data_IF_737878269605
#
_entry.id   IF_737878269605
#
_cell.length_a   1.000
_cell.length_b   1.000
_cell.length_c   1.000
_cell.angle_alpha   90.00
_cell.angle_beta   90.00
_cell.angle_gamma   90.00
#
_symmetry.space_group_name_H-M   'P 1'
#
loop_
_entity.id
_entity.type
_entity.pdbx_description
1 polymer ?
#
# COMPACT_ATOMS: atom_id res chain seq x y z
N UNK A 1 2.13 -42.81 -9.52
CA UNK A 1 0.79 -42.75 -8.77
C UNK A 1 0.65 -42.49 -7.51
N UNK A 2 0.26 -40.96 -7.58
CA UNK A 2 -0.86 -39.84 -8.20
C UNK A 2 0.42 -38.41 -7.35
N UNK A 3 0.08 -37.16 -8.19
CA UNK A 3 -0.75 -36.55 -9.02
C UNK A 3 -2.11 -35.74 -8.93
N UNK A 4 -1.87 -35.43 -7.55
CA UNK A 4 -3.04 -34.28 -7.66
C UNK A 4 -2.46 -33.04 -6.82
N UNK A 5 -2.18 -31.93 -7.78
CA UNK A 5 -1.76 -30.72 -7.79
C UNK A 5 -3.60 -29.97 -7.94
N UNK A 6 -4.10 -29.62 -6.94
CA UNK A 6 -5.43 -29.12 -6.95
C UNK A 6 -5.83 -27.86 -8.25
N UNK A 7 -6.17 -28.60 -9.54
CA UNK A 7 -6.64 -27.57 -10.05
C UNK A 7 -7.15 -26.05 -10.00
N UNK A 8 -6.20 -25.06 -9.87
CA UNK A 8 -6.69 -23.83 -9.98
C UNK A 8 -7.55 -23.76 -10.58
N UNK A 9 -8.91 -22.85 -9.65
CA UNK A 9 -10.29 -22.74 -10.47
C UNK A 9 -9.88 -21.81 -11.53
N UNK A 10 -10.98 -22.37 -12.38
CA UNK A 10 -10.70 -21.79 -14.01
C UNK A 10 -11.93 -19.91 -13.67
N UNK A 11 -11.44 -19.57 -13.20
CA UNK A 11 -12.06 -17.93 -12.58
C UNK A 11 -11.14 -16.95 -12.77
N UNK A 12 -11.64 -15.68 -13.52
CA UNK A 12 -11.11 -14.91 -14.49
C UNK A 12 -10.24 -14.11 -13.22
N UNK A 13 -11.08 -14.16 -12.00
CA UNK A 13 -9.72 -12.94 -11.24
C UNK A 13 -10.08 -14.17 -9.61
N UNK A 14 -8.93 -14.09 -8.83
CA UNK A 14 -8.25 -14.43 -7.81
C UNK A 14 -8.55 -14.19 -6.33
N UNK A 15 -8.43 -12.63 -6.69
CA UNK A 15 -8.02 -11.19 -5.83
C UNK A 15 -8.67 -10.11 -5.97
N UNK A 16 -9.11 -9.65 -4.99
CA UNK A 16 -9.67 -8.54 -4.98
C UNK A 16 -9.05 -7.31 -3.88
N UNK A 17 -8.35 -6.49 -4.34
CA UNK A 17 -7.84 -5.25 -3.62
C UNK A 17 -8.62 -3.55 -3.76
N UNK A 18 -9.31 -3.52 -2.46
CA UNK A 18 -10.26 -2.36 -2.02
C UNK A 18 -9.06 -1.34 -1.12
N UNK A 19 -8.88 0.33 -1.92
CA UNK A 19 -9.02 1.21 -1.19
C UNK A 19 -10.37 1.47 -0.23
N UNK A 20 -9.88 2.01 0.68
CA UNK A 20 -10.63 2.08 1.99
C UNK A 20 -11.35 3.75 2.04
N UNK A 21 -10.75 4.86 2.22
CA UNK A 21 -11.09 6.18 2.20
C UNK A 21 -11.86 6.67 1.02
N UNK A 22 -13.62 6.97 1.25
CA UNK A 22 -13.77 7.69 0.25
C UNK A 22 -14.22 6.24 -1.01
N UNK A 23 -13.84 5.00 -0.75
CA UNK A 23 -13.92 3.75 -1.42
C UNK A 23 -15.17 2.87 -1.03
N UNK A 24 -14.82 2.65 0.05
CA UNK A 24 -15.94 1.61 0.75
C UNK A 24 -16.83 2.54 1.92
N UNK A 25 -16.42 3.87 1.81
CA UNK A 25 -17.77 5.13 2.38
C UNK A 25 -17.39 6.08 1.43
N UNK A 26 -18.48 6.72 1.29
CA UNK A 26 -18.30 7.93 0.26
C UNK A 26 -17.74 8.84 0.61
N UNK A 27 -17.11 9.75 0.00
CA UNK A 27 -16.52 11.59 0.14
C UNK A 27 -17.76 12.22 1.31
N UNK A 28 -19.24 11.54 0.55
CA UNK A 28 -19.76 12.61 1.99
C UNK A 28 -20.00 12.49 3.10
N UNK A 29 -19.35 11.47 3.52
CA UNK A 29 -19.34 10.66 5.50
C UNK A 29 -18.22 12.05 5.90
N UNK A 30 -17.45 12.82 4.72
CA UNK A 30 -16.87 14.15 5.80
C UNK A 30 -15.70 13.66 6.28
N UNK A 31 -15.23 12.47 6.85
CA UNK A 31 -13.99 11.89 7.22
C UNK A 31 -12.50 12.54 6.82
N UNK A 32 -12.75 12.47 5.17
CA UNK A 32 -11.49 13.12 4.35
C UNK A 32 -11.31 14.66 4.83
N UNK A 33 -12.24 15.29 4.98
CA UNK A 33 -12.31 16.24 5.43
C UNK A 33 -11.80 16.84 6.34
N UNK A 34 -12.27 16.25 7.55
CA UNK A 34 -11.81 16.06 8.96
C UNK A 34 -10.25 15.76 8.91
N UNK A 35 -9.97 14.66 8.27
CA UNK A 35 -8.64 14.45 8.17
C UNK A 35 -7.69 15.56 7.69
N UNK A 36 -8.14 16.17 6.74
CA UNK A 36 -6.94 17.25 5.94
C UNK A 36 -7.12 18.51 7.09
N UNK A 37 -8.16 18.96 7.53
CA UNK A 37 -7.97 19.71 8.96
C UNK A 37 -7.05 19.07 9.80
N UNK A 38 -7.17 18.37 10.56
CA UNK A 38 -6.18 17.45 11.74
C UNK A 38 -4.73 17.57 10.99
N UNK A 39 -4.33 17.60 9.65
CA UNK A 39 -3.23 17.40 9.10
C UNK A 39 -2.62 19.26 8.69
N UNK A 40 -3.84 19.65 8.58
CA UNK A 40 -2.95 21.66 8.20
C UNK A 40 -3.18 22.15 9.81
N UNK A 41 -3.99 21.34 10.60
CA UNK A 41 -3.24 21.97 12.56
C UNK A 41 -2.39 20.76 12.87
N UNK A 42 -1.90 19.82 12.15
CA UNK A 42 -0.66 19.35 12.87
C UNK A 42 0.93 20.05 12.20
N UNK A 43 0.64 20.77 10.79
CA UNK A 43 1.47 21.20 10.34
C UNK A 43 1.68 22.62 11.05
N UNK A 44 0.94 23.41 11.43
CA UNK A 44 0.75 24.42 12.09
C UNK A 44 1.23 24.60 13.45
N UNK A 45 0.56 23.91 14.57
CA UNK A 45 0.87 23.30 15.87
C UNK A 45 1.78 22.74 16.03
N UNK A 46 2.69 21.78 15.37
CA UNK A 46 3.64 20.84 15.41
C UNK A 46 4.64 21.48 14.57
N UNK A 47 4.61 21.45 13.23
CA UNK A 47 5.75 21.46 12.07
C UNK A 47 5.87 23.36 12.55
N UNK A 48 4.94 24.14 13.18
CA UNK A 48 5.05 26.01 13.09
C UNK A 48 5.27 26.27 11.57
N UNK A 49 4.28 25.88 10.66
CA UNK A 49 4.48 26.08 9.24
C UNK A 49 3.47 27.72 9.30
N UNK A 50 3.92 28.52 8.35
CA UNK A 50 2.63 29.36 8.41
C UNK A 50 1.41 29.00 7.89
N UNK A 51 0.46 29.51 8.66
CA UNK A 51 -1.01 29.02 8.35
C UNK A 51 -1.14 30.01 6.89
N UNK A 52 -0.78 30.72 6.24
CA UNK A 52 -0.66 30.88 4.82
C UNK A 52 -0.72 30.42 3.64
N UNK A 53 0.62 29.18 4.23
CA UNK A 53 1.33 28.61 3.36
C UNK A 53 0.58 27.04 3.15
N UNK A 54 0.29 26.48 4.76
CA UNK A 54 0.01 25.15 4.84
C UNK A 54 -1.31 24.65 3.83
N UNK A 55 -2.56 25.26 3.81
CA UNK A 55 -3.02 24.62 2.43
C UNK A 55 -2.79 24.56 0.88
N UNK A 56 -2.01 25.48 1.25
CA UNK A 56 -1.04 24.70 -0.24
C UNK A 56 0.17 24.20 -0.55
N UNK A 57 0.45 24.02 0.63
CA UNK A 57 1.44 22.93 0.95
C UNK A 57 1.00 21.82 1.22
N UNK A 58 -0.31 21.29 1.46
CA UNK A 58 -0.49 20.34 1.72
C UNK A 58 -1.26 19.25 0.67
N UNK A 59 -2.00 20.65 -0.60
CA UNK A 59 -2.42 20.14 -1.69
C UNK A 59 -1.35 19.56 -2.50
N UNK A 60 0.03 20.24 -2.80
CA UNK A 60 1.00 20.29 -3.49
C UNK A 60 2.18 19.23 -3.06
N UNK A 61 2.21 18.88 -1.86
CA UNK A 61 2.76 17.95 -1.52
C UNK A 61 1.73 16.31 -1.82
N UNK A 62 0.37 16.41 -1.77
CA UNK A 62 -0.29 14.58 -1.71
C UNK A 62 -0.21 15.19 -3.34
N UNK A 63 -0.28 16.27 -4.20
CA UNK A 63 -0.20 15.88 -5.40
C UNK A 63 1.11 15.26 -5.86
N UNK A 64 2.30 15.72 -5.31
CA UNK A 64 3.68 14.72 -5.70
C UNK A 64 3.44 13.37 -5.07
N UNK A 65 3.32 13.38 -4.00
CA UNK A 65 3.91 12.08 -3.19
C UNK A 65 2.77 11.18 -3.02
N UNK A 66 1.59 11.66 -3.04
CA UNK A 66 0.42 10.78 -3.23
C UNK A 66 0.18 11.19 -1.48
N UNK A 67 0.24 11.28 -0.22
CA UNK A 67 0.10 11.91 0.87
C UNK A 67 0.90 13.06 1.22
N UNK A 68 0.26 13.98 2.52
CA UNK A 68 0.77 14.88 3.04
C UNK A 68 1.99 14.54 3.52
N UNK A 69 1.71 13.52 4.45
CA UNK A 69 2.88 13.23 5.43
C UNK A 69 4.03 12.51 4.62
N UNK A 70 4.02 11.61 3.66
CA UNK A 70 5.09 10.63 2.49
C UNK A 70 6.11 12.39 1.93
N UNK A 71 5.02 13.73 1.29
CA UNK A 71 5.72 14.67 1.46
C UNK A 71 6.33 15.62 2.25
N UNK A 72 5.70 15.63 3.22
CA UNK A 72 6.79 16.33 4.56
C UNK A 72 8.41 15.29 4.61
N UNK A 73 8.09 14.34 4.77
CA UNK A 73 9.09 13.67 5.12
C UNK A 73 9.99 13.71 3.55
N UNK A 74 9.69 13.79 2.68
CA UNK A 74 10.59 13.50 1.31
C UNK A 74 11.55 14.98 1.38
N UNK A 75 10.43 15.92 1.78
CA UNK A 75 11.54 17.42 2.12
C UNK A 75 12.41 17.45 2.94
N UNK A 76 11.76 16.71 4.24
CA UNK A 76 13.13 16.40 5.42
C UNK A 76 14.03 15.40 4.87
N UNK A 77 13.79 14.72 4.38
CA UNK A 77 15.17 13.52 3.71
C UNK A 77 15.92 14.26 2.76
N UNK A 78 15.67 15.10 1.60
CA UNK A 78 16.04 15.98 0.67
C UNK A 78 17.19 16.84 1.42
N UNK A 79 16.49 17.51 2.51
CA UNK A 79 16.99 18.36 3.20
C UNK A 79 18.87 17.84 3.94
N UNK A 80 18.10 17.09 4.26
CA UNK A 80 19.35 16.45 5.22
C UNK A 80 20.18 15.48 4.49
N UNK A 81 19.87 15.39 3.09
CA UNK A 81 20.90 14.75 2.19
C UNK A 81 21.85 15.78 1.04
N UNK A 82 20.97 16.92 1.17
CA UNK A 82 21.79 17.77 0.23
C UNK A 82 22.82 18.99 0.54
N UNK A 83 22.92 18.85 2.21
CA UNK A 83 23.36 19.38 2.89
C UNK A 83 24.12 18.03 4.29
N UNK A 84 25.48 17.96 3.58
CA UNK A 84 26.38 17.64 4.44
C UNK A 84 26.90 18.45 5.66
N UNK A 85 25.80 18.99 6.14
CA UNK A 85 26.12 20.77 6.82
C UNK A 85 26.13 19.88 8.49
N UNK A 86 26.86 20.60 9.00
CA UNK A 86 27.22 20.69 10.39
C UNK A 86 26.05 20.33 11.42
N UNK A 87 26.59 19.79 12.43
CA UNK A 87 25.08 19.49 13.83
C UNK A 87 24.43 20.81 13.90
N UNK A 88 24.94 21.91 13.68
CA UNK A 88 24.34 23.20 13.89
C UNK A 88 23.36 23.42 13.51
N UNK A 89 23.10 23.66 11.57
CA UNK A 89 21.72 23.10 10.84
C UNK A 89 20.79 22.36 10.98
N UNK A 90 21.32 20.96 11.28
CA UNK A 90 20.79 19.98 11.29
C UNK A 90 19.41 20.43 13.34
N UNK A 91 20.51 20.52 13.85
CA UNK A 91 19.91 21.42 15.12
C UNK A 91 18.97 22.14 15.26
N UNK A 92 19.51 23.12 14.08
CA UNK A 92 18.50 24.59 13.47
C UNK A 92 17.04 23.93 13.13
N UNK A 93 16.86 22.71 11.75
CA UNK A 93 16.08 22.17 11.76
C UNK A 93 14.72 21.51 12.66
N UNK A 94 15.71 20.61 13.17
CA UNK A 94 15.27 20.38 14.59
C UNK A 94 14.64 21.54 15.71
N UNK A 95 15.23 22.46 16.21
CA UNK A 95 14.89 23.73 16.76
C UNK A 95 13.57 24.22 15.89
N UNK A 96 13.28 24.26 14.39
CA UNK A 96 11.97 24.92 13.91
C UNK A 96 10.63 23.83 13.92
N UNK A 97 11.24 22.28 14.60
CA UNK A 97 9.91 21.44 14.60
C UNK A 97 10.15 20.28 13.28
N UNK A 98 10.46 20.13 12.71
CA UNK A 98 10.22 19.63 11.53
C UNK A 98 10.27 18.09 11.62
N UNK A 99 11.12 17.60 12.24
CA UNK A 99 10.91 16.17 12.65
C UNK A 99 10.23 15.76 13.66
N UNK A 100 9.10 14.68 12.70
CA UNK A 100 8.02 13.85 13.90
C UNK A 100 8.32 12.22 13.25
N UNK A 101 7.80 11.82 14.78
CA UNK A 101 7.14 10.44 14.45
C UNK A 101 6.22 10.01 13.69
N UNK A 102 5.80 8.81 13.29
CA UNK A 102 4.80 8.62 12.17
C UNK A 102 3.54 8.03 12.69
N UNK A 103 4.08 7.51 14.23
CA UNK A 103 3.21 6.71 14.84
C UNK A 103 2.34 8.50 15.56
N UNK A 104 3.13 8.72 16.27
CA UNK A 104 2.53 10.29 16.69
C UNK A 104 1.69 11.17 15.39
N UNK A 105 1.82 11.23 14.00
CA UNK A 105 1.30 12.20 13.28
C UNK A 105 -0.16 11.16 12.95
N UNK A 106 0.22 9.88 12.60
CA UNK A 106 -1.04 9.19 12.49
C UNK A 106 -1.73 9.18 13.83
N UNK A 107 -1.56 9.23 14.99
CA UNK A 107 -2.16 9.34 16.01
C UNK A 107 -3.01 10.72 15.92
N UNK A 108 -2.49 11.74 16.00
CA UNK A 108 -2.98 12.99 15.68
C UNK A 108 -4.09 13.01 14.83
N UNK A 109 -3.56 12.67 13.53
CA UNK A 109 -4.63 13.34 12.60
C UNK A 109 -5.43 11.74 12.05
N UNK A 110 -5.64 10.62 12.79
CA UNK A 110 -6.65 9.77 12.79
C UNK A 110 -7.03 9.37 14.07
N UNK A 111 -6.61 9.47 15.07
CA UNK A 111 -6.98 9.44 16.38
C UNK A 111 -8.26 10.45 16.61
N UNK A 112 -7.99 11.34 16.16
CA UNK A 112 -9.33 12.45 16.67
C UNK A 112 -10.53 12.66 15.47
N UNK A 113 -10.60 11.70 14.21
CA UNK A 113 -11.84 11.47 13.24
C UNK A 113 -13.09 11.64 13.96
N UNK A 114 -14.34 12.08 13.42
CA UNK A 114 -15.41 11.77 13.63
C UNK A 114 -15.83 10.21 13.19
N UNK A 115 -15.53 9.45 13.42
CA UNK A 115 -15.69 8.02 13.33
C UNK A 115 -17.01 7.16 13.22
N UNK A 116 -17.92 8.26 14.35
CA UNK A 116 -19.41 8.05 14.60
C UNK A 116 -20.43 8.68 13.22
N UNK A 117 -19.50 9.52 12.58
CA UNK A 117 -20.18 9.79 11.38
C UNK A 117 -20.48 8.92 10.34
N UNK A 118 -19.78 7.45 10.46
CA UNK A 118 -20.05 6.30 10.07
C UNK A 118 -20.58 5.24 10.67
N UNK A 119 -21.63 4.44 9.62
CA UNK A 119 -22.50 3.52 10.61
C UNK A 119 -21.92 2.33 9.81
N UNK A 120 -22.84 1.22 10.50
CA UNK A 120 -22.85 -0.05 9.80
C UNK A 120 -23.31 0.06 7.90
N UNK A 121 -22.91 -0.72 7.31
CA UNK A 121 -23.53 -0.93 6.02
C UNK A 121 -23.22 -2.25 5.27
N UNK A 122 -24.82 -2.92 6.04
CA UNK A 122 -25.16 -4.23 5.92
C UNK A 122 -25.12 -4.68 4.16
N UNK A 123 -25.63 -3.43 3.38
CA UNK A 123 -25.57 -4.21 1.86
C UNK A 123 -24.41 -4.39 1.25
N UNK A 124 -23.35 -3.37 1.75
CA UNK A 124 -21.69 -3.49 1.49
C UNK A 124 -21.34 -4.64 2.32
N UNK A 125 -22.10 -5.01 3.38
CA UNK A 125 -21.14 -6.34 4.16
C UNK A 125 -21.87 -7.72 3.22
N UNK A 126 -23.15 -7.61 3.16
CA UNK A 126 -23.83 -8.44 1.92
C UNK A 126 -23.36 -8.70 1.06
N UNK A 127 -22.60 -7.70 0.17
CA UNK A 127 -21.80 -7.86 -1.29
C UNK A 127 -20.84 -8.50 -1.21
N UNK A 128 -20.00 -8.16 -0.45
CA UNK A 128 -18.45 -8.48 0.09
C UNK A 128 -18.41 -10.00 0.76
N UNK A 129 -19.16 -10.24 1.55
CA UNK A 129 -19.22 -11.52 1.61
C UNK A 129 -19.58 -13.01 0.74
N UNK A 130 -20.69 -12.47 -0.49
CA UNK A 130 -20.87 -13.07 -1.50
C UNK A 130 -20.22 -13.49 -2.57
N UNK A 131 -18.69 -12.60 -2.34
CA UNK A 131 -17.57 -12.46 -3.86
C UNK A 131 -16.70 -13.86 -3.21
N UNK A 132 -16.18 -14.89 -4.09
CA UNK A 132 -15.81 -16.03 -3.48
C UNK A 132 -14.21 -15.44 -3.63
N UNK A 133 -13.93 -13.99 -4.12
CA UNK A 133 -12.04 -13.83 -3.99
C UNK A 133 -12.01 -13.90 -3.14
N UNK A 134 -10.36 -13.80 -2.58
CA UNK A 134 -9.66 -13.35 -1.75
C UNK A 134 -9.79 -11.21 -2.08
N UNK A 135 -10.30 -10.86 -0.74
CA UNK A 135 -10.93 -9.47 -0.17
C UNK A 135 -9.63 -8.99 0.64
N UNK A 136 -8.62 -7.61 -0.23
CA UNK A 136 -7.93 -7.36 1.29
C UNK A 136 -7.93 -5.21 0.61
N UNK A 137 -7.88 -5.07 2.10
CA UNK A 137 -7.82 -3.73 1.98
C UNK A 137 -6.15 -3.24 1.91
N UNK A 138 -6.24 -2.21 0.78
CA UNK A 138 -5.23 -1.51 0.41
C UNK A 138 -5.61 0.09 0.46
N UNK A 139 -5.04 0.28 2.07
CA UNK A 139 -4.97 1.97 2.00
C UNK A 139 -3.45 2.62 2.13
N UNK A 140 -3.43 3.62 2.01
CA UNK A 140 -2.23 4.70 2.32
C UNK A 140 -2.56 5.18 3.87
N UNK A 141 -3.38 4.86 4.48
CA UNK A 141 -3.56 5.01 6.00
C UNK A 141 -2.56 3.95 6.86
N UNK A 142 -3.14 4.22 8.28
CA UNK A 142 -2.44 3.42 9.02
C UNK A 142 -3.05 2.45 9.58
N UNK A 143 -2.62 1.08 10.67
CA UNK A 143 -3.50 -0.17 10.86
C UNK A 143 -4.56 0.28 11.80
N UNK A 144 -4.43 1.49 12.66
CA UNK A 144 -5.66 1.26 13.72
C UNK A 144 -6.64 2.70 13.40
N UNK A 145 -6.13 3.38 12.24
CA UNK A 145 -7.06 3.65 11.48
C UNK A 145 -8.54 2.61 10.73
N UNK A 146 -7.76 2.30 10.19
CA UNK A 146 -8.08 0.73 8.91
C UNK A 146 -9.23 0.10 10.26
N UNK A 147 -8.47 -0.37 11.36
CA UNK A 147 -9.58 -1.29 12.14
C UNK A 147 -10.72 -0.34 12.71
N UNK A 148 -10.51 1.03 12.99
CA UNK A 148 -11.39 1.84 13.02
C UNK A 148 -12.32 1.85 11.88
N UNK A 149 -12.25 2.23 11.06
CA UNK A 149 -12.92 2.17 10.03
C UNK A 149 -13.95 0.75 9.60
N UNK A 150 -13.07 -0.23 9.88
CA UNK A 150 -13.64 -1.49 9.39
C UNK A 150 -14.76 -1.93 10.20
N UNK A 151 -14.74 -1.43 11.39
CA UNK A 151 -15.43 -2.07 12.82
C UNK A 151 -16.66 -0.84 12.79
N UNK A 152 -16.32 -0.16 12.24
CA UNK A 152 -17.79 1.05 12.22
C UNK A 152 -18.33 0.81 11.10
N UNK A 153 -18.43 0.67 9.94
CA UNK A 153 -18.81 -0.31 8.77
C UNK A 153 -19.00 -1.42 9.07
N UNK A 154 -18.75 -2.15 9.93
CA UNK A 154 -19.12 -3.98 10.00
C UNK A 154 -18.58 -4.48 9.18
N UNK A 155 -17.32 -4.45 8.56
CA UNK A 155 -16.95 -5.12 7.74
C UNK A 155 -15.58 -6.43 8.25
N UNK A 156 -15.51 -5.64 9.38
CA UNK A 156 -13.81 -6.50 9.83
C UNK A 156 -13.83 -7.78 9.83
N UNK A 157 -14.65 -8.74 9.19
CA UNK A 157 -14.62 -10.41 8.58
C UNK A 157 -14.81 -10.20 7.35
N UNK A 158 -14.87 -9.52 6.32
CA UNK A 158 -15.21 -9.23 4.97
C UNK A 158 -13.91 -9.50 4.33
N UNK A 159 -12.35 -9.31 4.89
CA UNK A 159 -10.99 -8.95 4.78
C UNK A 159 -9.80 -10.10 4.75
N UNK A 160 -9.22 -10.63 3.99
CA UNK A 160 -8.66 -11.63 4.92
C UNK A 160 -7.47 -10.67 5.05
N UNK A 161 -7.28 -9.20 4.85
CA UNK A 161 -6.20 -8.68 5.67
C UNK A 161 -5.59 -7.39 4.78
N UNK A 162 -5.31 -6.42 5.81
CA UNK A 162 -4.97 -4.97 5.54
C UNK A 162 -3.62 -4.93 4.87
N UNK A 163 -3.38 -4.16 4.04
CA UNK A 163 -1.96 -3.54 3.46
C UNK A 163 -2.36 -2.15 3.20
N UNK A 164 -1.73 -1.37 4.96
CA UNK A 164 -1.96 -0.36 5.38
C UNK A 164 0.07 0.38 5.65
N UNK A 165 -0.24 1.38 5.78
CA UNK A 165 1.42 2.19 6.36
C UNK A 165 2.68 1.80 6.56
N UNK A 166 1.93 0.84 7.89
CA UNK A 166 3.06 -0.12 8.19
C UNK A 166 3.69 -0.93 7.59
N UNK A 167 2.56 -2.26 6.96
CA UNK A 167 2.73 -3.07 6.14
C UNK A 167 3.86 -2.38 4.68
N UNK A 168 3.85 -1.92 4.53
CA UNK A 168 4.60 -1.07 3.25
C UNK A 168 5.53 -0.33 3.78
N UNK A 169 5.59 0.38 5.22
CA UNK A 169 6.77 0.92 5.39
C UNK A 169 6.95 0.07 7.26
N UNK A 170 7.84 -1.18 7.10
CA UNK A 170 8.33 -1.78 8.13
C UNK A 170 9.11 -0.93 9.23
N UNK A 171 9.51 -1.27 10.03
CA UNK A 171 10.65 -0.36 10.60
C UNK A 171 11.95 -1.27 10.20
N UNK A 172 12.95 -0.43 10.02
CA UNK A 172 14.48 -1.10 10.05
C UNK A 172 14.43 -2.25 10.98
N UNK A 173 14.70 -3.57 10.41
CA UNK A 173 14.96 -4.88 11.41
C UNK A 173 16.83 -4.20 12.29
N UNK A 174 16.77 -4.53 13.56
CA UNK A 174 17.70 -3.73 14.34
C UNK A 174 18.35 -4.93 14.29
N UNK A 175 19.64 -4.89 13.74
CA UNK A 175 20.78 -6.15 13.43
C UNK A 175 21.00 -6.91 14.57
N UNK A 176 20.78 -8.11 14.50
CA UNK A 176 20.75 -9.10 15.46
C UNK A 176 22.09 -8.94 16.23
N UNK A 177 21.65 -8.87 17.49
CA UNK A 177 23.20 -8.74 18.41
C UNK A 177 23.42 -10.21 18.04
N UNK A 178 24.42 -10.23 17.46
CA UNK A 178 25.28 -11.03 17.35
C UNK A 178 26.64 -11.64 18.89
N UNK A 179 25.70 -12.20 19.89
CA UNK A 179 26.11 -12.65 21.61
C UNK A 179 26.84 -13.93 21.12
N UNK A 180 28.07 -13.63 20.65
CA UNK A 180 29.04 -15.11 20.77
C UNK A 180 30.22 -15.32 19.30
N UNK A 181 31.42 -15.69 19.69
CA UNK A 181 32.41 -16.06 20.71
C UNK A 181 33.31 -15.17 20.47
N UNK A 182 33.90 -15.30 21.79
CA UNK A 182 35.72 -15.19 22.28
C UNK A 182 36.10 -16.24 21.67
N UNK A 183 37.46 -15.67 20.73
CA UNK A 183 38.51 -17.08 20.20
C UNK A 183 39.46 -16.42 20.27
N UNK A 184 40.89 -16.19 20.83
CA UNK A 184 41.61 -16.23 20.94
C UNK A 184 42.28 -17.00 19.56
N UNK A 185 43.54 -16.44 18.42
CA UNK A 185 44.46 -17.22 18.48
C UNK A 185 45.25 -15.81 17.75
N UNK A 186 46.98 -15.89 17.91
CA UNK A 186 48.03 -14.97 17.42
C UNK A 186 48.00 -15.67 16.43
N UNK A 187 48.95 -14.83 15.24
CA UNK A 187 50.05 -15.21 15.32
C UNK A 187 51.05 -13.44 13.76
N UNK A 188 51.99 -13.06 14.61
CA UNK A 188 53.33 -12.53 13.23
C UNK A 188 53.25 -11.63 12.67
N UNK A 189 53.50 -10.25 12.44
CA UNK A 189 54.10 -9.76 11.71
C UNK A 189 55.69 -10.26 11.35
N UNK A 190 55.92 -10.18 10.02
CA UNK A 190 57.46 -9.75 9.36
C UNK A 190 57.78 -10.22 8.18
N UNK A 191 58.04 -9.52 7.15
CA UNK A 191 59.11 -9.88 6.42
C UNK A 191 58.86 -11.03 5.04
N UNK A 192 59.17 -10.46 3.49
CA UNK A 192 60.27 -9.58 3.46
C UNK A 192 60.24 -9.80 1.71
N UNK A 193 60.36 -8.69 0.46
CA UNK A 193 60.70 -8.72 -0.51
C UNK A 193 60.52 -9.45 -1.72
N UNK A 194 59.92 -9.35 -3.08
CA UNK A 194 60.46 -9.34 -4.19
C UNK A 194 59.88 -8.08 -4.99
N UNK A 195 60.78 -7.35 -5.97
CA UNK A 195 59.98 -6.53 -6.90
C UNK A 195 60.26 -7.47 -8.38
N UNK A 196 58.64 -6.79 -8.55
CA UNK A 196 58.79 -6.61 -10.18
C UNK A 196 58.29 -5.51 -10.71
N UNK A 197 58.68 -4.62 -11.42
CA UNK A 197 57.96 -3.45 -12.09
C UNK A 197 57.82 -3.66 -13.63
N UNK A 198 56.38 -3.32 -14.00
CA UNK A 198 56.54 -2.97 -15.48
C UNK A 198 54.82 -2.23 -15.72
N UNK A 199 55.38 -0.63 -15.93
CA UNK A 199 53.89 0.03 -16.05
C UNK A 199 53.18 0.24 -16.22
N UNK A 200 51.55 0.67 -15.97
CA UNK A 200 50.37 0.89 -16.44
C UNK A 200 49.42 1.21 -15.40
N UNK A 201 49.37 2.39 -15.55
CA UNK A 201 48.28 3.64 -15.03
C UNK A 201 48.05 3.56 -13.61
N UNK A 202 47.35 4.83 -13.22
CA UNK A 202 47.29 5.63 -11.90
C UNK A 202 45.69 5.12 -11.23
N UNK A 203 45.89 4.62 -9.89
CA UNK A 203 45.01 5.13 -8.82
C UNK A 203 43.81 4.77 -8.90
N UNK A 204 42.86 3.80 -8.90
CA UNK A 204 42.46 3.42 -7.01
C UNK A 204 41.87 4.79 -6.75
N UNK A 205 40.61 4.56 -6.37
CA UNK A 205 39.94 4.30 -5.10
C UNK A 205 38.48 4.27 -5.46
N UNK A 206 38.62 2.43 -5.11
CA UNK A 206 36.97 1.82 -5.02
C UNK A 206 36.11 2.20 -3.71
N UNK A 207 35.84 3.55 -3.90
CA UNK A 207 35.00 4.28 -3.12
C UNK A 207 33.43 3.47 -3.13
N UNK A 208 33.23 2.30 -2.20
CA UNK A 208 32.09 2.03 -1.94
C UNK A 208 30.77 2.93 -2.56
N UNK A 209 30.17 2.33 -3.58
CA UNK A 209 28.76 3.21 -4.30
C UNK A 209 27.77 2.74 -3.80
N UNK A 210 28.05 2.27 -2.27
CA UNK A 210 26.60 1.38 -1.96
C UNK A 210 26.12 2.15 -0.19
N UNK A 211 24.36 2.78 -0.89
CA UNK A 211 24.13 3.79 0.11
C UNK A 211 24.20 5.23 -0.65
N UNK A 212 23.06 5.65 -2.02
CA UNK A 212 22.07 6.08 -1.77
C UNK A 212 21.23 6.01 -2.34
N UNK A 213 20.30 5.05 -1.80
CA UNK A 213 18.82 4.74 -2.68
C UNK A 213 18.31 6.68 -2.61
N UNK A 214 17.69 6.48 -4.24
CA UNK A 214 17.05 7.51 -4.54
C UNK A 214 15.42 7.14 -4.29
N UNK A 215 15.22 6.13 -3.20
CA UNK A 215 14.06 6.29 -2.66
C UNK A 215 13.01 6.91 -1.96
N UNK A 216 11.83 7.40 -2.30
CA UNK A 216 11.29 8.34 -1.24
C UNK A 216 11.07 7.45 0.33
N UNK A 217 11.31 8.08 1.36
CA UNK A 217 11.06 7.61 2.96
C UNK A 217 10.13 7.00 2.97
N UNK A 218 8.89 7.62 2.34
CA UNK A 218 7.75 6.93 2.44
C UNK A 218 7.24 6.26 1.09
N UNK A 219 6.68 4.90 1.39
CA UNK A 219 6.20 3.75 0.10
C UNK A 219 4.64 3.71 0.47
N UNK A 220 3.99 4.82 -0.70
CA UNK A 220 2.61 5.05 -0.67
C UNK A 220 2.37 4.82 -1.91
N UNK A 221 0.71 5.10 -2.20
CA UNK A 221 -0.05 5.19 -3.03
C UNK A 221 -0.13 6.69 -3.77
N UNK A 222 0.38 7.11 -5.03
CA UNK A 222 -0.22 6.46 -6.52
C UNK A 222 1.37 5.96 -6.89
N UNK A 223 2.73 5.59 -6.28
CA UNK A 223 3.45 5.41 -6.54
C UNK A 223 3.53 3.83 -7.14
N UNK A 224 3.80 3.57 -8.25
CA UNK A 224 3.66 1.75 -9.23
C UNK A 224 4.68 1.09 -8.04
N UNK A 225 5.48 1.96 -7.36
CA UNK A 225 6.54 0.51 -6.66
C UNK A 225 5.66 0.29 -5.41
N UNK A 226 4.50 1.11 -4.96
CA UNK A 226 3.76 1.05 -3.98
C UNK A 226 2.61 0.04 -4.22
N UNK A 227 1.85 0.10 -5.48
CA UNK A 227 1.18 -0.96 -5.54
C UNK A 227 1.90 -2.18 -6.18
N UNK A 228 3.15 -2.52 -6.85
CA UNK A 228 3.66 -3.79 -6.86
C UNK A 228 3.87 -4.31 -5.49
N UNK A 229 4.44 -3.65 -4.40
CA UNK A 229 4.69 -3.98 -3.07
C UNK A 229 3.22 -4.76 -2.35
N UNK A 230 2.33 -3.82 -2.71
CA UNK A 230 0.84 -4.81 -2.41
C UNK A 230 0.97 -5.90 -3.13
N UNK A 231 0.90 -5.81 -4.12
CA UNK A 231 0.86 -7.23 -5.04
C UNK A 231 1.93 -8.28 -4.38
N UNK A 232 2.79 -8.13 -4.30
CA UNK A 232 4.00 -8.86 -3.58
C UNK A 232 3.90 -9.34 -2.14
N UNK A 233 3.19 -8.29 -1.47
CA UNK A 233 2.42 -8.79 0.41
C UNK A 233 1.09 -9.74 0.29
N UNK A 234 0.44 -9.55 -0.77
CA UNK A 234 -1.25 -10.10 -1.22
C UNK A 234 -0.88 -11.34 -1.76
N UNK A 235 0.89 -11.47 -2.17
CA UNK A 235 0.68 -12.92 -3.05
C UNK A 235 -0.15 -13.10 -4.26
N UNK A 236 -0.55 -12.09 -4.93
CA UNK A 236 -1.49 -12.18 -5.94
C UNK A 236 -0.83 -11.77 -7.60
N UNK A 237 -1.54 -12.91 -7.97
CA UNK A 237 -1.23 -12.57 -9.61
C UNK A 237 -2.59 -11.02 -10.13
N UNK A 238 -1.29 -9.89 -10.59
CA UNK A 238 -1.85 -9.18 -11.15
C UNK A 238 -2.71 -8.69 -12.21
N UNK A 239 -2.64 -10.28 -12.76
CA UNK A 239 -3.84 -10.35 -14.23
C UNK A 239 -5.00 -11.01 -13.63
N UNK A 240 -4.61 -11.33 -12.89
CA UNK A 240 -5.94 -11.76 -12.02
C UNK A 240 -6.57 -11.14 -10.72
N UNK A 241 -5.91 -9.80 -10.24
CA UNK A 241 -6.52 -9.25 -9.23
C UNK A 241 -7.30 -7.77 -9.91
N UNK A 242 -8.08 -7.62 -8.93
CA UNK A 242 -9.25 -6.13 -9.46
C UNK A 242 -8.22 -5.34 -8.27
N UNK A 243 -8.13 -3.97 -8.76
CA UNK A 243 -7.90 -2.86 -7.70
C UNK A 243 -8.97 -1.85 -8.14
N UNK A 244 -9.99 -1.62 -6.91
CA UNK A 244 -11.09 -0.61 -6.45
C UNK A 244 -10.26 0.65 -5.97
N UNK A 245 -10.19 1.69 -6.65
CA UNK A 245 -9.63 2.85 -5.68
C UNK A 245 -10.56 4.16 -6.17
N UNK A 246 -10.59 5.85 -5.41
CA UNK A 246 -11.44 6.59 -5.86
C UNK A 246 -10.32 7.54 -6.71
N UNK A 247 -8.88 7.49 -6.17
CA UNK A 247 -8.35 8.25 -7.11
C UNK A 247 -7.42 7.76 -8.16
N UNK A 248 -7.91 8.92 -9.82
CA UNK A 248 -7.24 8.51 -10.55
C UNK A 248 -6.02 7.99 -10.78
N UNK A 249 -4.96 9.16 -10.12
CA UNK A 249 -3.70 8.60 -9.75
C UNK A 249 -3.10 7.02 -9.61
N UNK A 250 -4.03 6.42 -8.34
CA UNK A 250 -3.90 5.46 -7.84
C UNK A 250 -4.49 4.38 -8.80
N UNK A 251 -5.40 4.57 -9.62
CA UNK A 251 -6.04 3.85 -10.30
C UNK A 251 -4.54 3.58 -11.47
N UNK A 252 -4.22 4.61 -12.46
CA UNK A 252 -3.26 5.04 -13.03
C UNK A 252 -2.37 3.97 -12.64
N UNK A 253 -1.83 3.94 -12.04
CA UNK A 253 -0.55 3.25 -10.86
C UNK A 253 -1.19 1.64 -10.61
N UNK A 254 -2.12 1.63 -10.59
CA UNK A 254 -2.83 -0.14 -10.65
C UNK A 254 -2.55 -0.69 -11.90
N UNK A 255 -2.96 0.31 -12.98
CA UNK A 255 -2.80 -0.30 -14.45
C UNK A 255 -1.40 -0.54 -15.11
N UNK A 256 -0.85 0.26 -14.97
CA UNK A 256 0.59 0.11 -15.23
C UNK A 256 1.23 -1.14 -14.00
N UNK A 257 1.29 -0.92 -13.10
CA UNK A 257 1.57 -2.74 -12.40
C UNK A 257 0.56 -3.69 -13.13
N UNK A 258 -0.21 -3.77 -14.04
CA UNK A 258 -1.13 -4.73 -14.72
C UNK A 258 -2.24 -5.28 -13.93
N UNK A 259 -2.79 -4.68 -12.75
CA UNK A 259 -4.35 -5.14 -12.25
C UNK A 259 -5.38 -4.66 -13.25
N UNK A 260 -6.04 -5.49 -13.33
CA UNK A 260 -7.61 -4.63 -13.61
C UNK A 260 -8.53 -3.33 -12.72
N UNK A 261 -8.61 -2.65 -12.99
CA UNK A 261 -9.13 -1.52 -12.58
C UNK A 261 -9.85 -0.95 -12.50
N UNK A 262 -10.96 -0.15 -11.34
CA UNK A 262 -12.22 0.00 -11.21
C UNK A 262 -12.16 1.60 -10.17
N UNK A 263 -12.56 2.79 -11.27
CA UNK A 263 -12.55 3.79 -10.36
C UNK A 263 -13.87 3.72 -9.66
N UNK A 264 -14.16 4.18 -8.44
CA UNK A 264 -14.93 4.79 -7.55
C UNK A 264 -15.62 5.68 -7.05
N UNK A 265 -16.95 6.12 -7.24
CA UNK A 265 -17.05 7.64 -6.65
C UNK A 265 -17.74 8.21 -8.00
N UNK A 266 -17.22 7.96 -9.08
CA UNK A 266 -17.60 8.33 -10.52
C UNK A 266 -18.57 7.55 -11.70
N UNK A 267 -19.16 7.77 -12.27
CA UNK A 267 -19.64 7.41 -13.39
C UNK A 267 -18.85 7.34 -15.08
N UNK A 268 -17.57 8.29 -14.75
CA UNK A 268 -16.87 8.49 -16.00
C UNK A 268 -15.52 7.98 -16.40
N UNK A 269 -15.40 7.16 -16.73
CA UNK A 269 -13.84 6.34 -16.99
C UNK A 269 -12.79 7.34 -17.14
N UNK A 270 -11.82 6.91 -16.34
CA UNK A 270 -10.37 7.77 -16.15
C UNK A 270 -9.41 7.25 -17.26
N UNK A 271 -8.38 7.50 -17.30
CA UNK A 271 -7.06 7.24 -17.76
C UNK A 271 -6.38 5.83 -16.39
N UNK A 272 -6.49 4.86 -17.52
CA UNK A 272 -6.32 3.75 -16.41
C UNK A 272 -7.21 2.68 -16.07
N UNK A 273 -8.10 3.39 -16.02
CA UNK A 273 -9.68 2.47 -15.66
C UNK A 273 -9.79 1.17 -16.64
N UNK A 274 -10.48 0.45 -16.56
CA UNK A 274 -10.72 -0.73 -16.98
C UNK A 274 -12.55 -0.26 -16.67
N UNK A 275 -13.11 -0.21 -15.54
CA UNK A 275 -14.54 -0.15 -14.70
C UNK A 275 -14.69 1.33 -14.17
N UNK A 276 -15.88 2.02 -14.13
CA UNK A 276 -16.39 2.96 -13.76
C UNK A 276 -17.71 3.03 -12.49
N UNK A 277 -17.46 3.14 -11.23
CA UNK A 277 -18.64 2.70 -10.32
C UNK A 277 -19.18 4.30 -9.14
N UNK A 278 -20.31 4.51 -9.88
CA UNK A 278 -20.95 5.80 -8.97
C UNK A 278 -20.43 5.70 -7.46
N UNK A 279 -20.62 3.97 -7.25
CA UNK A 279 -20.67 3.39 -5.73
C UNK A 279 -20.01 2.14 -5.48
N UNK A 280 -19.43 2.29 -4.57
CA UNK A 280 -19.08 0.62 -4.68
C UNK A 280 -19.85 -0.37 -4.93
N UNK A 281 -20.93 -0.20 -4.45
CA UNK A 281 -22.69 -0.87 -4.02
C UNK A 281 -23.22 -1.43 -6.13
N UNK A 282 -22.42 -1.02 -6.65
CA UNK A 282 -22.64 -1.13 -8.13
C UNK A 282 -21.97 -2.17 -8.63
N UNK A 283 -21.15 -2.68 -7.90
CA UNK A 283 -19.49 -3.62 -8.72
C UNK A 283 -20.85 -4.98 -8.82
N UNK A 284 -21.48 -5.83 -8.66
CA UNK A 284 -22.52 -6.60 -9.56
C UNK A 284 -22.78 -6.30 -10.82
N UNK A 285 -23.38 -5.00 -10.67
CA UNK A 285 -24.10 -4.69 -11.99
C UNK A 285 -22.93 -4.51 -13.02
N UNK A 286 -21.79 -3.57 -12.84
CA UNK A 286 -20.58 -3.23 -13.73
C UNK A 286 -19.53 -4.68 -13.77
N UNK A 287 -18.86 -5.55 -13.58
CA UNK A 287 -18.48 -6.59 -12.82
C UNK A 287 -19.01 -8.38 -12.62
N UNK A 288 -20.00 -8.24 -13.15
CA UNK A 288 -21.27 -9.80 -12.96
C UNK A 288 -19.81 -10.71 -13.08
N UNK A 289 -18.71 -10.67 -13.60
CA UNK A 289 -17.64 -12.08 -13.54
C UNK A 289 -17.27 -12.15 -12.67
N UNK A 290 -17.02 -11.82 -11.18
CA UNK A 290 -16.71 -11.88 -10.03
C UNK A 290 -17.38 -13.14 -9.26
N UNK A 291 -18.91 -13.13 -9.83
CA UNK A 291 -19.64 -14.07 -9.09
C UNK A 291 -19.92 -15.31 -10.06
N UNK A 292 -19.47 -14.96 -11.68
CA UNK A 292 -19.34 -16.17 -12.42
C UNK A 292 -18.02 -17.31 -12.54
N UNK A 293 -18.66 -18.70 -12.35
CA UNK A 293 -17.58 -19.89 -11.63
C UNK A 293 -18.20 -20.77 -10.96
N UNK A 294 -19.00 -20.10 -10.28
CA UNK A 294 -20.09 -20.72 -9.37
C UNK A 294 -21.51 -21.80 -10.64
N UNK A 295 -22.13 -21.27 -11.39
CA UNK A 295 -22.72 -21.37 -12.41
C UNK A 295 -22.57 -22.78 -13.11
N UNK A 296 -21.57 -22.70 -13.77
CA UNK A 296 -21.26 -23.93 -14.80
C UNK A 296 -20.83 -25.41 -14.06
N UNK A 297 -20.32 -25.56 -13.11
CA UNK A 297 -19.97 -26.44 -12.30
C UNK A 297 -21.76 -27.64 -11.44
N UNK A 298 -22.46 -26.73 -11.16
CA UNK A 298 -23.76 -27.06 -10.30
C UNK A 298 -24.38 -27.34 -12.31
N UNK A 299 -24.70 -27.05 -12.88
CA UNK A 299 -25.26 -27.05 -14.18
C UNK A 299 -24.67 -28.56 -14.88
N UNK A 300 -23.25 -28.61 -14.82
CA UNK A 300 -22.64 -29.84 -15.74
C UNK A 300 -23.09 -30.63 -14.66
N UNK A 301 -23.24 -30.71 -12.95
CA UNK A 301 -23.35 -31.60 -12.47
C UNK A 301 -24.91 -32.33 -12.34
N UNK A 302 -25.84 -30.97 -12.75
CA UNK A 302 -27.35 -31.30 -12.87
C UNK A 302 -27.67 -32.18 -14.56
N UNK A 303 -26.79 -31.35 -15.50
CA UNK A 303 -26.89 -32.00 -16.95
C UNK A 303 -26.16 -34.08 -16.59
N UNK A 304 -25.22 -34.25 -16.39
CA UNK A 304 -24.41 -35.31 -15.43
C UNK A 304 -25.78 -36.02 -15.20
N UNK A 305 -26.43 -35.46 -14.12
CA UNK A 305 -27.44 -36.36 -12.93
C UNK A 305 -28.29 -36.59 -13.91
N UNK A 306 -29.13 -36.07 -14.82
CA UNK A 306 -29.92 -35.73 -16.03
C UNK A 306 -29.75 -37.03 -16.82
N UNK A 307 -28.68 -37.34 -17.13
CA UNK A 307 -27.96 -38.31 -17.98
C UNK A 307 -28.33 -39.63 -17.86
N UNK A 308 -28.04 -39.63 -16.67
CA UNK A 308 -27.85 -41.23 -15.80
C UNK A 308 -29.18 -41.71 -15.48
N UNK A 309 -30.33 -40.95 -15.41
CA UNK A 309 -31.62 -41.35 -15.24
C UNK A 309 -32.12 -41.97 -16.60
N UNK A 310 -31.68 -41.33 -17.50
CA UNK A 310 -32.20 -41.88 -19.06
C UNK A 310 -31.96 -43.01 -19.36
N UNK A 311 -30.67 -43.85 -19.20
CA UNK A 311 -29.90 -44.37 -19.28
C UNK A 311 -30.20 -45.89 -18.57
N UNK A 312 -31.00 -46.10 -17.54
CA UNK A 312 -31.25 -46.87 -16.55
C UNK A 312 -33.25 -47.78 -17.37
N UNK A 313 -33.36 -46.88 -17.94
CA UNK A 313 -34.64 -47.49 -18.60
C UNK A 313 -34.93 -47.80 -19.99
N UNK A 314 -33.69 -47.81 -20.58
CA UNK A 314 -33.52 -49.18 -22.37
C UNK A 314 -33.67 -50.67 -22.25
#
# INVERSE_FOLDING_TARGET
>A
MDACGRSSSGRKYECLLFDMDDTLYPLSSGLNLACRKNIEEFMLQHLHIDENEVPKMCLDLYKEYGTTMAGLKCQLYSFAVYQAICLTVLLQFQALGYEFDNDEFHTYVHGKLPYEALKPDLLLRHLLLSMPQRKIVFTNADNAHAAQVLNKLSLEDCFEGVICFETLNPPPLKPAHDDNYNTHDRIDEKQVLAKDESEGTATDDTADSSRFSSKPPILCKPSVEAIEAAIRIAKADPKKTIFFDDSTRNIASGKAAGLHTVIVGSTTLVPGADHALSSIHNIKDALPEIWEGEGEQLEQVIHLISHDETSVLA
#
